data_IF_934882797448
#
_entry.id   IF_934882797448
#
_cell.length_a   1.000
_cell.length_b   1.000
_cell.length_c   1.000
_cell.angle_alpha   90.00
_cell.angle_beta   90.00
_cell.angle_gamma   90.00
#
_symmetry.space_group_name_H-M   'P 1'
#
loop_
_entity.id
_entity.type
_entity.pdbx_description
1 polymer ?
#
# COMPACT_ATOMS: atom_id res chain seq x y z
N UNK A 1 38.43 -6.64 -26.13
CA UNK A 1 37.16 -7.16 -25.88
C UNK A 1 36.59 -7.84 -24.87
N UNK A 2 35.74 -6.44 -24.35
CA UNK A 2 34.88 -6.86 -23.61
C UNK A 2 33.69 -6.11 -22.96
N UNK A 3 32.48 -7.22 -23.71
CA UNK A 3 31.37 -6.80 -24.32
C UNK A 3 29.92 -7.99 -23.94
N UNK A 4 30.45 -8.50 -22.65
CA UNK A 4 29.38 -9.90 -22.04
C UNK A 4 28.83 -9.36 -20.81
N UNK A 5 29.13 -8.92 -20.08
CA UNK A 5 28.90 -8.59 -18.41
C UNK A 5 27.54 -8.10 -18.22
N UNK A 6 27.04 -7.63 -18.99
CA UNK A 6 25.56 -6.46 -19.11
C UNK A 6 24.40 -7.39 -19.09
N UNK A 7 24.37 -8.14 -19.75
CA UNK A 7 23.17 -8.95 -19.54
C UNK A 7 22.91 -9.51 -18.73
N UNK A 8 24.07 -11.28 -18.38
CA UNK A 8 23.77 -11.35 -17.06
C UNK A 8 23.08 -11.61 -15.51
N UNK A 9 23.88 -9.67 -15.68
CA UNK A 9 23.22 -9.21 -14.49
C UNK A 9 22.21 -8.85 -14.23
N UNK A 10 21.62 -8.25 -15.43
CA UNK A 10 20.16 -8.06 -15.62
C UNK A 10 19.22 -9.37 -15.24
N UNK A 11 19.21 -10.76 -16.09
CA UNK A 11 18.53 -11.34 -15.76
C UNK A 11 18.95 -12.62 -14.49
N UNK A 12 20.37 -12.28 -13.76
CA UNK A 12 20.19 -12.26 -12.22
C UNK A 12 19.43 -11.40 -11.33
N UNK A 13 19.41 -9.96 -11.91
CA UNK A 13 18.85 -9.51 -10.75
C UNK A 13 17.08 -9.78 -10.88
N UNK A 14 16.82 -10.00 -12.08
CA UNK A 14 14.84 -11.08 -12.34
C UNK A 14 15.05 -12.14 -12.13
N UNK A 15 15.71 -12.71 -12.19
CA UNK A 15 15.41 -14.42 -11.53
C UNK A 15 15.58 -14.01 -9.89
N UNK A 16 16.58 -13.12 -9.05
CA UNK A 16 16.58 -13.15 -7.67
C UNK A 16 15.14 -12.11 -7.32
N UNK A 17 14.76 -11.34 -7.94
CA UNK A 17 13.13 -10.42 -7.52
C UNK A 17 12.67 -11.56 -8.14
N UNK A 18 12.58 -12.07 -8.56
CA UNK A 18 11.65 -13.35 -8.63
C UNK A 18 11.36 -14.27 -7.91
N UNK A 19 12.53 -14.84 -7.37
CA UNK A 19 13.26 -15.84 -6.32
C UNK A 19 12.32 -15.13 -4.97
N UNK A 20 12.45 -13.68 -4.57
CA UNK A 20 11.82 -12.71 -3.58
C UNK A 20 10.08 -12.81 -3.46
N UNK A 21 9.76 -12.67 -4.66
CA UNK A 21 8.31 -12.86 -5.14
C UNK A 21 7.95 -13.75 -4.10
N UNK A 22 8.42 -15.27 -4.13
CA UNK A 22 7.89 -16.66 -3.53
C UNK A 22 8.56 -16.54 -2.66
N UNK A 23 9.82 -15.75 -1.54
CA UNK A 23 9.74 -15.98 0.10
C UNK A 23 8.83 -15.40 0.83
N UNK A 24 7.78 -14.42 -0.03
CA UNK A 24 7.52 -13.45 1.15
C UNK A 24 5.60 -13.53 1.09
N UNK A 25 5.18 -14.13 0.31
CA UNK A 25 3.16 -13.99 -0.02
C UNK A 25 2.76 -15.09 -0.86
N UNK A 26 3.33 -16.34 -1.58
CA UNK A 26 2.77 -17.25 -1.98
C UNK A 26 3.04 -18.89 -1.84
N UNK A 27 2.27 -19.19 -1.25
CA UNK A 27 3.21 -20.97 -1.20
C UNK A 27 3.37 -21.32 -2.55
N UNK A 28 4.04 -22.23 -2.53
CA UNK A 28 4.48 -22.71 -3.81
C UNK A 28 3.25 -22.91 -4.56
N UNK A 29 1.76 -23.58 -3.91
CA UNK A 29 0.85 -23.39 -4.71
C UNK A 29 0.23 -21.58 -5.23
N UNK A 30 0.91 -21.02 -5.45
CA UNK A 30 0.24 -19.51 -6.03
C UNK A 30 -0.66 -19.15 -4.72
N UNK A 31 -1.59 -19.52 -3.80
CA UNK A 31 -2.21 -18.31 -3.15
C UNK A 31 -1.18 -18.39 -1.70
N UNK A 32 -1.69 -17.19 -0.78
CA UNK A 32 -1.63 -16.75 -0.04
C UNK A 32 -2.16 -17.84 1.31
N UNK A 33 -1.41 -17.55 2.77
CA UNK A 33 -2.09 -18.96 4.11
C UNK A 33 -3.54 -18.91 4.06
N UNK A 34 -3.94 -17.68 3.79
CA UNK A 34 -5.56 -17.36 4.16
C UNK A 34 -5.88 -16.27 2.97
N UNK A 35 -6.42 -17.26 1.96
CA UNK A 35 -6.60 -16.32 0.69
C UNK A 35 -8.67 -16.42 0.64
N UNK A 36 -8.58 -15.38 0.59
CA UNK A 36 -10.26 -15.00 0.62
C UNK A 36 -10.99 -14.37 -0.49
N UNK A 37 -12.39 -14.49 -0.33
CA UNK A 37 -12.81 -13.58 -0.73
C UNK A 37 -13.14 -11.83 -0.80
N UNK A 38 -13.32 -11.20 -1.79
CA UNK A 38 -13.63 -9.74 -0.78
C UNK A 38 -14.50 -9.38 -0.53
N UNK A 39 -14.68 -8.77 0.63
CA UNK A 39 -15.66 -8.69 2.10
C UNK A 39 -16.97 -7.66 0.76
N UNK A 40 -18.07 -8.17 1.22
CA UNK A 40 -19.18 -8.05 -0.19
C UNK A 40 -19.46 -6.77 0.29
N UNK A 41 -19.24 -5.90 1.49
CA UNK A 41 -19.50 -4.78 2.11
C UNK A 41 -18.46 -3.60 1.21
N UNK A 42 -17.58 -4.19 0.85
CA UNK A 42 -16.70 -3.47 -0.05
C UNK A 42 -17.17 -3.08 -1.62
N UNK A 43 -17.85 -2.62 -1.83
CA UNK A 43 -18.28 -2.41 -3.57
C UNK A 43 -17.02 -1.41 -4.43
N UNK A 44 -17.27 -0.38 -3.33
CA UNK A 44 -16.58 1.18 -4.53
C UNK A 44 -15.49 0.53 -4.15
N UNK A 45 -14.43 0.89 -5.93
CA UNK A 45 -13.42 0.32 -5.90
C UNK A 45 -12.72 2.01 -6.18
N UNK A 46 -11.58 2.92 -5.92
CA UNK A 46 -10.95 3.38 -6.03
C UNK A 46 -9.59 3.37 -6.66
N UNK A 47 -9.20 3.90 -8.07
CA UNK A 47 -7.50 3.80 -8.26
C UNK A 47 -6.94 4.27 -7.77
N UNK A 48 -5.61 4.30 -7.21
CA UNK A 48 -4.61 4.91 -6.88
C UNK A 48 -3.37 5.23 -7.17
N UNK A 49 -2.74 6.45 -8.11
CA UNK A 49 -1.92 6.41 -9.09
C UNK A 49 -0.77 6.58 -8.57
N UNK A 50 0.14 5.88 -9.37
CA UNK A 50 1.78 5.87 -8.93
C UNK A 50 2.16 7.17 -8.19
N UNK A 51 2.89 7.48 -7.31
CA UNK A 51 3.10 8.81 -6.88
C UNK A 51 4.55 8.64 -7.15
N UNK A 52 5.02 9.74 -8.17
CA UNK A 52 6.80 10.35 -8.89
C UNK A 52 7.59 10.42 -6.92
N UNK A 53 8.56 9.79 -6.89
CA UNK A 53 9.68 9.90 -6.10
C UNK A 53 9.81 11.18 -6.11
N UNK A 54 9.47 12.63 -6.81
CA UNK A 54 9.40 13.72 -6.47
C UNK A 54 8.25 14.24 -6.15
N UNK A 55 8.42 14.18 -4.96
CA UNK A 55 6.97 14.97 -4.02
C UNK A 55 6.81 15.74 -3.87
N UNK A 56 7.91 16.95 -4.78
CA UNK A 56 7.81 18.53 -5.12
C UNK A 56 6.59 18.39 -6.46
N UNK A 57 5.09 18.95 -5.91
CA UNK A 57 4.22 18.68 -6.74
C UNK A 57 3.39 17.68 -7.38
N UNK A 58 3.61 16.81 -6.83
CA UNK A 58 2.61 15.93 -7.00
C UNK A 58 1.57 16.21 -7.42
N UNK A 59 0.19 15.90 -8.53
CA UNK A 59 -0.88 15.83 -8.90
C UNK A 59 -1.05 14.82 -9.39
N UNK A 60 -2.09 14.22 -8.71
CA UNK A 60 -2.99 12.65 -8.54
C UNK A 60 -4.51 13.16 -8.79
N UNK A 61 -4.89 11.69 -9.29
CA UNK A 61 -6.68 11.83 -10.01
C UNK A 61 -6.88 10.58 -9.19
N UNK A 62 -7.76 10.18 -8.85
CA UNK A 62 -8.44 8.71 -8.10
C UNK A 62 -9.58 8.67 -8.96
N UNK A 63 -9.84 7.66 -9.46
CA UNK A 63 -10.91 7.30 -10.51
C UNK A 63 -11.79 5.97 -9.88
N UNK A 64 -13.13 6.10 -9.59
CA UNK A 64 -14.03 4.87 -9.53
C UNK A 64 -13.59 3.48 -10.66
N UNK A 65 -13.45 3.52 -10.46
CA UNK A 65 -12.85 1.89 -11.05
C UNK A 65 -13.47 0.46 -10.50
N UNK A 66 -14.81 0.35 -10.08
CA UNK A 66 -15.69 -0.94 -9.33
C UNK A 66 -15.88 -1.07 -10.19
N UNK A 67 -16.49 -1.24 -11.92
CA UNK A 67 -16.61 -1.77 -12.56
C UNK A 67 -16.04 -2.88 -12.97
N UNK A 68 -14.38 -2.03 -13.42
CA UNK A 68 -13.37 -2.64 -13.77
C UNK A 68 -12.69 -3.44 -13.11
N UNK A 69 -12.67 -3.00 -11.91
CA UNK A 69 -12.34 -4.27 -10.74
C UNK A 69 -13.33 -5.35 -10.72
N UNK A 70 -14.61 -5.09 -10.42
CA UNK A 70 -15.58 -6.17 -10.77
C UNK A 70 -15.07 -7.20 -11.62
N UNK A 71 -15.14 -6.55 -13.21
CA UNK A 71 -14.88 -7.42 -13.98
C UNK A 71 -13.63 -8.43 -13.79
N UNK A 72 -12.69 -7.90 -13.50
CA UNK A 72 -11.04 -8.56 -13.05
C UNK A 72 -11.52 -9.42 -12.26
N UNK A 73 -12.60 -9.28 -11.06
CA UNK A 73 -12.66 -10.57 -9.97
C UNK A 73 -13.49 -11.50 -10.72
N UNK A 74 -14.63 -11.52 -11.20
CA UNK A 74 -14.99 -11.94 -11.68
C UNK A 74 -15.28 -12.96 -12.94
N UNK A 75 -14.88 -12.28 -14.02
CA UNK A 75 -14.27 -12.53 -15.33
C UNK A 75 -12.92 -12.68 -15.49
N UNK A 76 -12.92 -13.80 -16.48
CA UNK A 76 -11.40 -13.93 -17.27
C UNK A 76 -10.60 -13.66 -18.41
N UNK A 77 -10.11 -12.67 -18.20
CA UNK A 77 -9.12 -11.45 -19.75
C UNK A 77 -9.33 -12.72 -20.72
N UNK A 78 -9.11 -13.95 -21.06
CA UNK A 78 -9.31 -14.40 -21.96
C UNK A 78 -10.37 -15.55 -22.62
N UNK A 79 -11.60 -15.06 -21.45
CA UNK A 79 -12.40 -16.37 -21.43
C UNK A 79 -12.32 -17.43 -20.52
N UNK A 80 -13.64 -18.38 -20.48
CA UNK A 80 -13.30 -19.40 -19.59
C UNK A 80 -13.75 -19.25 -18.20
N UNK A 81 -14.01 -18.16 -17.92
CA UNK A 81 -14.67 -17.60 -16.18
C UNK A 81 -15.28 -18.71 -15.66
N UNK A 82 -16.32 -19.72 -16.24
CA UNK A 82 -17.03 -20.64 -15.78
C UNK A 82 -16.32 -22.25 -15.53
N UNK A 83 -14.79 -21.84 -15.87
CA UNK A 83 -13.90 -23.06 -15.79
C UNK A 83 -13.15 -22.20 -14.86
N UNK A 84 -12.78 -21.31 -14.31
CA UNK A 84 -11.49 -20.82 -13.57
C UNK A 84 -11.94 -19.83 -12.58
N UNK A 85 -13.29 -19.42 -12.35
CA UNK A 85 -14.15 -19.16 -11.41
C UNK A 85 -13.19 -17.53 -10.86
N UNK A 86 -14.34 -17.03 -9.69
CA UNK A 86 -13.73 -15.63 -9.33
C UNK A 86 -12.31 -16.02 -8.41
N UNK A 87 -11.58 -14.85 -8.63
CA UNK A 87 -10.18 -14.74 -7.93
C UNK A 87 -10.43 -14.56 -6.77
N UNK A 88 -9.61 -15.36 -6.28
CA UNK A 88 -9.24 -14.48 -4.64
C UNK A 88 -8.54 -13.92 -3.96
N UNK A 89 -8.91 -13.12 -3.41
CA UNK A 89 -7.58 -11.83 -2.88
C UNK A 89 -6.51 -13.16 -2.30
N UNK A 90 -5.11 -12.74 -2.35
CA UNK A 90 -3.97 -13.45 -2.21
C UNK A 90 -3.99 -14.66 -2.65
N UNK A 91 -4.81 -14.69 -4.04
CA UNK A 91 -4.31 -15.67 -5.19
C UNK A 91 -2.86 -14.65 -6.01
N UNK A 92 -2.82 -15.71 -6.33
CA UNK A 92 -1.52 -15.13 -7.93
C UNK A 92 -2.71 -14.93 -8.75
N UNK A 93 -3.85 -15.63 -9.30
CA UNK A 93 -4.47 -14.86 -10.55
C UNK A 93 -5.45 -13.78 -9.93
N UNK A 94 -5.57 -13.56 -8.79
CA UNK A 94 -6.30 -12.42 -8.50
C UNK A 94 -5.00 -11.14 -8.82
N UNK A 95 -4.09 -11.33 -7.96
CA UNK A 95 -3.01 -10.45 -8.78
C UNK A 95 -2.79 -10.58 -10.31
N UNK A 96 -2.61 -11.06 -10.83
CA UNK A 96 -2.56 -10.83 -12.02
C UNK A 96 -3.76 -10.22 -12.86
N UNK A 97 -5.02 -10.37 -12.45
CA UNK A 97 -6.28 -9.81 -13.16
C UNK A 97 -6.45 -8.38 -12.79
N UNK A 98 -5.57 -8.40 -11.69
CA UNK A 98 -5.85 -6.49 -10.76
C UNK A 98 -4.29 -5.98 -11.71
N UNK A 99 -3.36 -6.72 -12.20
CA UNK A 99 -2.35 -6.14 -13.09
C UNK A 99 -3.21 -5.80 -14.08
N UNK A 100 -3.73 -6.46 -14.98
CA UNK A 100 -4.66 -6.05 -16.29
C UNK A 100 -5.37 -5.05 -16.39
N UNK A 101 -5.81 -4.71 -14.57
CA UNK A 101 -7.04 -3.48 -15.01
C UNK A 101 -5.57 -2.01 -14.98
N UNK A 102 -4.31 -1.98 -14.52
CA UNK A 102 -3.70 -0.80 -14.09
C UNK A 102 -3.64 -0.54 -15.74
N UNK A 103 -3.79 -1.29 -17.34
CA UNK A 103 -3.64 -0.59 -18.11
C UNK A 103 -5.01 -0.11 -18.25
N UNK A 104 -5.74 -0.36 -17.83
CA UNK A 104 -7.29 0.52 -18.19
C UNK A 104 -7.32 1.79 -17.39
N UNK A 105 -6.79 1.68 -16.05
CA UNK A 105 -6.23 2.44 -15.52
C UNK A 105 -5.44 3.96 -16.31
N UNK A 106 -4.73 3.77 -16.90
CA UNK A 106 -3.85 4.60 -17.70
C UNK A 106 -4.59 5.28 -19.13
N UNK A 107 -5.79 4.73 -19.36
CA UNK A 107 -6.63 5.20 -20.23
C UNK A 107 -7.53 6.40 -19.38
N UNK A 108 -7.64 6.19 -18.70
CA UNK A 108 -9.40 7.21 -17.86
C UNK A 108 -8.60 8.60 -18.08
N UNK A 109 -10.33 9.06 -18.44
CA UNK A 109 -10.21 10.17 -18.92
C UNK A 109 -10.17 11.06 -17.26
N UNK A 110 -9.71 13.07 -17.71
CA UNK A 110 -9.83 13.68 -16.09
C UNK A 110 -10.95 13.83 -15.83
N UNK A 111 -12.04 13.76 -16.36
CA UNK A 111 -13.29 14.69 -15.93
C UNK A 111 -14.20 12.83 -15.45
N UNK A 112 -13.67 11.85 -15.44
CA UNK A 112 -14.10 10.61 -14.66
C UNK A 112 -13.52 10.28 -13.27
N UNK A 113 -12.64 11.79 -12.65
CA UNK A 113 -11.91 11.77 -11.30
C UNK A 113 -13.01 11.75 -9.88
N UNK A 114 -12.69 10.94 -8.84
CA UNK A 114 -13.76 10.81 -8.13
C UNK A 114 -12.80 12.10 -6.90
N UNK A 115 -11.67 11.97 -7.14
CA UNK A 115 -10.73 12.87 -6.12
C UNK A 115 -9.34 13.33 -7.07
N UNK A 116 -9.33 14.61 -6.62
CA UNK A 116 -7.68 15.31 -7.24
C UNK A 116 -6.76 15.31 -5.80
N UNK A 117 -5.56 15.00 -5.85
CA UNK A 117 -5.03 15.46 -5.00
C UNK A 117 -3.72 16.00 -5.29
N UNK A 118 -3.02 17.00 -4.70
CA UNK A 118 -2.03 18.11 -4.76
C UNK A 118 -1.26 17.82 -3.74
N UNK A 119 0.11 17.50 -3.80
CA UNK A 119 0.91 17.83 -3.32
C UNK A 119 1.94 19.00 -2.99
N UNK A 120 1.89 19.82 -2.09
CA UNK A 120 3.02 20.98 -1.99
C UNK A 120 4.18 20.74 -1.19
N UNK A 121 5.03 21.46 -1.43
CA UNK A 121 6.58 21.46 -0.38
C UNK A 121 6.73 22.54 -0.33
N UNK A 122 6.13 23.81 0.93
CA UNK A 122 6.35 25.21 1.13
C UNK A 122 7.07 25.17 2.29
N UNK A 123 8.69 25.54 2.49
CA UNK A 123 9.59 25.54 3.65
C UNK A 123 9.81 24.43 4.04
N UNK A 124 9.77 23.11 3.56
CA UNK A 124 9.84 22.08 4.44
C UNK A 124 8.84 21.82 5.02
N UNK A 125 7.56 22.00 5.06
CA UNK A 125 6.22 21.85 5.17
C UNK A 125 6.01 20.91 3.73
N UNK A 126 5.97 19.48 4.41
CA UNK A 126 4.88 18.48 2.57
C UNK A 126 3.48 18.26 3.33
N UNK A 127 2.81 18.81 2.39
CA UNK A 127 1.17 18.69 2.39
C UNK A 127 0.63 18.05 1.91
N UNK A 128 -0.29 17.37 1.52
CA UNK A 128 -1.11 17.03 0.54
C UNK A 128 -2.87 17.11 0.46
N UNK A 129 -2.45 17.88 -0.72
CA UNK A 129 -4.18 18.43 -0.19
C UNK A 129 -5.20 17.59 -1.31
N UNK A 130 -5.94 16.59 -0.25
CA UNK A 130 -7.25 16.21 -0.98
C UNK A 130 -8.00 16.29 -1.26
N UNK A 131 -8.78 16.30 -2.47
CA UNK A 131 -10.47 17.00 -3.11
C UNK A 131 -11.24 16.03 -3.52
N UNK A 132 -12.47 15.88 -2.91
CA UNK A 132 -13.39 15.26 -3.36
C UNK A 132 -14.40 16.53 -4.68
N UNK A 133 -14.41 15.18 -5.38
CA UNK A 133 -14.86 16.63 -6.63
C UNK A 133 -16.68 16.32 -6.41
N UNK A 134 -17.38 15.87 -5.59
CA UNK A 134 -18.66 15.42 -5.94
C UNK A 134 -19.49 16.80 -5.22
N UNK A 135 -18.29 16.97 -4.38
CA UNK A 135 -19.07 17.99 -2.97
C UNK A 135 -18.07 19.12 -2.24
N UNK A 136 -16.49 19.20 -2.94
CA UNK A 136 -15.88 20.20 -2.72
C UNK A 136 -15.51 19.86 -1.38
N UNK A 137 -15.94 18.67 -0.23
CA UNK A 137 -14.90 18.05 0.40
C UNK A 137 -13.27 18.18 0.48
N UNK A 138 -12.46 18.89 1.55
CA UNK A 138 -11.09 19.28 1.43
C UNK A 138 -10.46 18.58 2.67
N UNK A 139 -9.71 17.38 2.32
CA UNK A 139 -9.03 16.97 3.52
C UNK A 139 -7.25 17.45 3.00
N UNK A 140 -6.75 18.07 4.29
CA UNK A 140 -5.41 18.40 4.07
C UNK A 140 -4.49 16.94 4.96
N UNK A 141 -3.64 16.80 4.51
CA UNK A 141 -2.48 15.30 4.60
C UNK A 141 -1.42 16.01 5.06
N UNK A 142 -1.13 16.73 6.44
CA UNK A 142 0.21 17.30 6.84
C UNK A 142 1.76 16.43 7.61
N UNK A 143 2.19 16.51 6.42
CA UNK A 143 3.60 15.35 6.54
C UNK A 143 4.70 15.91 6.89
N UNK A 144 4.62 16.89 7.53
CA UNK A 144 6.16 18.04 7.66
C UNK A 144 7.13 17.79 8.77
N UNK A 145 6.72 16.68 9.99
CA UNK A 145 7.17 15.95 10.38
C UNK A 145 8.52 14.94 9.97
N UNK A 146 9.53 14.96 9.74
CA UNK A 146 10.26 13.89 9.46
C UNK A 146 10.22 12.53 10.50
N UNK A 147 9.15 11.94 10.93
CA UNK A 147 8.68 11.02 11.64
C UNK A 147 8.17 9.70 10.85
N UNK A 148 7.75 8.85 11.25
CA UNK A 148 6.67 7.73 10.35
C UNK A 148 5.64 8.52 10.83
N UNK A 149 5.10 9.34 11.90
CA UNK A 149 3.57 9.83 11.74
C UNK A 149 3.21 11.00 11.48
N UNK A 150 1.55 11.15 10.86
CA UNK A 150 1.55 11.94 10.23
C UNK A 150 0.04 12.54 10.89
N UNK A 151 -0.30 13.56 10.23
CA UNK A 151 -1.88 13.94 10.46
C UNK A 151 -3.32 14.62 9.44
N UNK A 152 -4.14 14.31 9.82
CA UNK A 152 -5.02 14.56 8.86
C UNK A 152 -5.77 15.69 9.44
N UNK A 153 -6.42 17.10 8.37
CA UNK A 153 -6.86 17.98 9.28
C UNK A 153 -7.75 17.68 8.11
N UNK A 154 -9.29 18.00 9.10
CA UNK A 154 -10.35 18.14 8.31
C UNK A 154 -11.63 19.00 8.66
N UNK A 155 -11.72 19.65 7.91
CA UNK A 155 -12.10 21.38 8.34
C UNK A 155 -11.81 21.60 9.35
N UNK A 156 -11.89 21.22 10.89
CA UNK A 156 -11.59 22.22 12.48
C UNK A 156 -10.55 21.00 12.97
N UNK A 157 -11.35 19.53 12.78
CA UNK A 157 -10.38 18.41 13.36
C UNK A 157 -9.05 17.96 12.85
N UNK A 158 -8.23 18.16 13.73
CA UNK A 158 -6.87 17.40 13.43
C UNK A 158 -6.88 15.91 13.72
N UNK A 159 -6.14 15.37 13.27
CA UNK A 159 -6.57 13.57 13.82
C UNK A 159 -5.16 13.20 13.43
N UNK A 160 -4.43 12.57 14.50
CA UNK A 160 -3.32 12.30 14.64
C UNK A 160 -3.17 11.00 13.66
N UNK A 161 -2.42 10.51 13.26
CA UNK A 161 -2.21 8.91 13.07
C UNK A 161 -0.63 8.54 12.83
N UNK A 162 -1.00 7.67 13.85
CA UNK A 162 0.62 7.42 14.72
C UNK A 162 0.87 5.37 13.99
N UNK A 163 2.25 5.92 13.65
CA UNK A 163 3.19 4.65 13.21
C UNK A 163 3.36 3.57 13.92
N UNK A 164 3.42 1.92 13.96
CA UNK A 164 3.92 0.78 15.19
C UNK A 164 4.19 0.40 14.25
N UNK A 165 5.28 -0.70 14.66
CA UNK A 165 6.03 -1.86 14.03
C UNK A 165 5.91 -3.61 14.78
N UNK A 166 4.52 -3.85 14.84
CA UNK A 166 4.60 -5.10 15.49
C UNK A 166 4.79 -6.28 14.54
N UNK A 167 5.22 -6.20 13.38
CA UNK A 167 5.14 -6.97 12.23
C UNK A 167 6.65 -6.94 12.00
N UNK A 168 7.46 -8.35 12.27
CA UNK A 168 9.22 -7.82 12.50
C UNK A 168 9.49 -7.68 10.87
N UNK A 169 10.63 -6.72 10.34
CA UNK A 169 11.26 -6.66 9.54
C UNK A 169 11.92 -7.76 8.38
N UNK A 170 11.06 -7.47 7.06
CA UNK A 170 11.97 -8.75 5.94
C UNK A 170 13.30 -8.08 5.74
N UNK A 171 13.63 -9.07 5.61
CA UNK A 171 15.71 -9.23 4.93
C UNK A 171 15.38 -9.96 3.90
N UNK A 172 15.94 -9.14 3.42
CA UNK A 172 16.13 -9.59 1.97
C UNK A 172 17.89 -9.09 1.17
N UNK A 173 18.13 -9.84 0.32
CA UNK A 173 19.36 -9.46 -0.27
C UNK A 173 19.29 -8.07 -0.88
N UNK A 174 18.59 -7.43 -1.11
CA UNK A 174 18.18 -5.92 -1.03
C UNK A 174 17.96 -5.31 -0.26
N UNK A 175 18.32 -5.65 1.24
CA UNK A 175 18.04 -4.96 2.54
C UNK A 175 17.04 -5.23 3.18
N UNK A 176 16.36 -4.35 4.04
CA UNK A 176 15.42 -4.72 5.03
C UNK A 176 14.84 -3.87 5.14
N UNK A 177 13.24 -4.42 5.10
CA UNK A 177 11.74 -3.51 4.85
C UNK A 177 11.08 -3.69 6.02
N UNK A 178 10.92 -2.49 6.38
CA UNK A 178 9.81 -2.19 7.68
C UNK A 178 8.02 -2.48 7.20
N UNK A 179 7.66 -2.61 8.03
CA UNK A 179 6.17 -3.27 8.04
C UNK A 179 4.58 -2.30 8.68
N UNK A 180 4.59 -1.15 9.15
CA UNK A 180 4.28 -0.14 9.61
C UNK A 180 2.86 -0.44 9.92
N UNK A 181 2.05 -0.57 11.17
CA UNK A 181 0.69 -0.16 11.43
C UNK A 181 0.54 1.77 11.60
N UNK A 182 -0.71 1.72 11.02
CA UNK A 182 -0.98 3.67 11.49
C UNK A 182 -2.61 3.48 11.64
N UNK A 183 -2.42 3.69 12.79
CA UNK A 183 -3.96 3.98 14.29
C UNK A 183 -3.91 5.36 14.01
N UNK A 184 -5.46 5.53 14.26
CA UNK A 184 -6.23 6.71 14.28
C UNK A 184 -7.74 6.68 14.87
N UNK A 185 -8.08 7.95 15.56
CA UNK A 185 -9.06 7.84 15.75
C UNK A 185 -10.33 8.66 15.19
N UNK A 186 -11.48 8.12 14.81
CA UNK A 186 -12.28 9.13 14.52
C UNK A 186 -13.65 9.16 14.95
N UNK A 187 -13.78 10.75 15.11
CA UNK A 187 -15.31 10.90 15.73
C UNK A 187 -16.58 11.00 15.06
N UNK A 188 -16.86 10.91 13.70
CA UNK A 188 -17.61 11.39 13.22
C UNK A 188 -18.72 12.78 13.35
N UNK A 189 -17.78 13.90 12.72
CA UNK A 189 -17.89 15.17 13.10
C UNK A 189 -19.57 15.60 13.35
N UNK A 190 -20.59 15.08 13.70
CA UNK A 190 -21.95 15.17 14.36
C UNK A 190 -21.86 15.37 15.79
N UNK A 191 -22.52 16.83 16.04
CA UNK A 191 -22.98 16.79 17.74
C UNK A 191 -23.54 15.78 18.56
N UNK A 192 -24.52 14.78 18.32
CA UNK A 192 -24.83 13.89 18.72
C UNK A 192 -24.55 12.97 18.28
N UNK A 193 -23.18 12.13 18.23
CA UNK A 193 -22.76 10.94 17.70
C UNK A 193 -22.23 10.12 19.01
N UNK A 194 -22.55 9.28 19.23
CA UNK A 194 -21.79 7.98 19.97
C UNK A 194 -20.81 7.43 19.70
N UNK A 195 -19.30 7.44 20.71
CA UNK A 195 -18.47 6.33 20.80
C UNK A 195 -17.45 7.20 19.54
N UNK A 196 -16.24 7.08 19.67
CA UNK A 196 -15.10 7.37 18.84
C UNK A 196 -14.57 6.10 18.57
N UNK A 197 -14.46 6.33 16.86
CA UNK A 197 -13.86 4.66 16.79
C UNK A 197 -12.36 4.67 16.27
N UNK A 198 -11.82 3.83 16.90
CA UNK A 198 -10.43 3.45 16.61
C UNK A 198 -10.03 2.53 15.39
N UNK A 199 -8.92 2.76 14.23
CA UNK A 199 -9.20 2.09 13.43
C UNK A 199 -7.77 2.23 13.01
N UNK A 200 -6.76 1.52 12.23
CA UNK A 200 -5.94 0.73 11.97
C UNK A 200 -5.32 0.24 10.85
N UNK A 201 -4.70 0.68 9.82
CA UNK A 201 -4.05 0.02 9.11
C UNK A 201 -3.36 -1.11 9.20
N UNK A 202 -2.98 -2.29 8.76
CA UNK A 202 -2.46 -3.46 9.30
C UNK A 202 -1.69 -3.64 7.97
N UNK A 203 -1.02 -4.30 7.93
CA UNK A 203 -0.17 -5.29 6.74
C UNK A 203 0.32 -6.57 7.20
N UNK A 204 0.23 -7.68 6.82
CA UNK A 204 0.11 -8.92 6.52
C UNK A 204 1.33 -9.61 5.34
N UNK A 205 1.89 -9.71 5.83
CA UNK A 205 3.44 -10.34 4.78
C UNK A 205 2.73 -11.48 4.63
N UNK A 206 3.29 -12.28 5.71
CA UNK A 206 3.14 -13.58 5.49
C UNK A 206 1.89 -14.13 5.61
N UNK A 207 0.66 -13.87 6.00
CA UNK A 207 -0.75 -13.60 5.52
C UNK A 207 -1.01 -13.71 4.19
N UNK A 208 -0.76 -12.36 4.28
CA UNK A 208 -1.77 -11.75 2.75
C UNK A 208 -0.82 -11.12 1.53
N UNK A 209 0.31 -11.05 1.75
CA UNK A 209 1.43 -10.71 0.79
C UNK A 209 1.90 -9.17 1.42
N UNK A 210 3.21 -8.66 1.01
CA UNK A 210 3.64 -7.29 1.48
C UNK A 210 3.20 -6.38 0.66
N UNK A 211 1.99 -6.65 -0.06
CA UNK A 211 1.31 -5.51 -1.17
C UNK A 211 -0.03 -5.03 -0.96
N UNK A 212 -0.33 -5.68 0.35
CA UNK A 212 -1.95 -5.28 0.46
C UNK A 212 -1.76 -4.59 1.83
N UNK A 213 -2.96 -3.88 2.06
CA UNK A 213 -3.18 -2.45 3.61
C UNK A 213 -4.48 -3.04 3.83
N UNK A 214 -4.76 -4.10 5.05
CA UNK A 214 -6.20 -3.89 5.48
C UNK A 214 -6.51 -3.01 6.49
N UNK A 215 -7.49 -2.10 6.16
CA UNK A 215 -7.83 -1.05 7.46
C UNK A 215 -9.14 -1.88 8.22
N UNK A 216 -8.78 -1.48 9.82
CA UNK A 216 -9.91 -2.44 10.41
C UNK A 216 -10.06 -1.60 11.97
N UNK A 217 -11.40 -1.91 11.85
CA UNK A 217 -12.36 -1.01 13.58
C UNK A 217 -11.21 -2.02 14.54
N UNK A 218 -10.22 -1.15 15.60
CA UNK A 218 -10.19 -1.83 16.56
C UNK A 218 -11.57 -1.56 17.78
N UNK A 219 -11.61 -2.55 18.49
CA UNK A 219 -12.39 -2.46 19.73
C UNK A 219 -11.74 -1.61 20.84
N UNK A 220 -12.67 -0.62 21.58
CA UNK A 220 -12.35 -0.02 23.20
C UNK A 220 -11.28 -0.96 23.97
N UNK A 221 -11.08 -1.91 23.86
CA UNK A 221 -10.40 -2.90 24.60
C UNK A 221 -8.82 -3.42 24.18
N UNK A 222 -8.30 -2.78 22.96
CA UNK A 222 -7.70 -2.87 22.24
C UNK A 222 -7.12 -4.13 21.88
N UNK A 223 -7.97 -4.85 21.76
CA UNK A 223 -7.94 -6.19 21.50
C UNK A 223 -8.06 -6.30 19.91
N UNK A 224 -7.04 -6.04 19.36
CA UNK A 224 -6.35 -6.45 17.56
C UNK A 224 -7.37 -8.40 18.03
N UNK A 225 -8.70 -8.30 17.13
CA UNK A 225 -8.92 -9.37 16.74
C UNK A 225 -7.50 -10.13 15.81
N UNK A 226 -7.37 -11.40 16.01
CA UNK A 226 -6.01 -12.39 15.85
C UNK A 226 -5.92 -11.27 14.65
N UNK A 227 -4.58 -10.67 14.39
CA UNK A 227 -4.57 -9.63 13.57
C UNK A 227 -4.41 -10.25 11.81
N UNK A 228 -3.80 -11.88 12.03
CA UNK A 228 -3.77 -12.44 11.18
C UNK A 228 -5.51 -12.96 10.31
N UNK A 229 -6.36 -12.58 11.10
CA UNK A 229 -7.84 -13.00 10.10
C UNK A 229 -8.77 -11.89 10.96
N UNK A 230 -8.51 -10.44 10.76
CA UNK A 230 -10.01 -10.09 11.26
C UNK A 230 -11.29 -10.47 10.51
N UNK A 231 -12.45 -10.14 11.43
CA UNK A 231 -14.00 -10.72 11.02
C UNK A 231 -14.53 -9.40 10.21
N UNK A 232 -14.84 -10.17 9.17
CA UNK A 232 -15.41 -9.17 7.66
C UNK A 232 -15.95 -8.14 8.05
N UNK A 233 -17.02 -7.65 8.82
CA UNK A 233 -17.67 -6.64 9.36
C UNK A 233 -16.66 -5.97 10.09
N UNK A 234 -15.26 -5.72 10.60
CA UNK A 234 -14.36 -5.30 11.24
C UNK A 234 -13.39 -4.15 9.92
N UNK A 235 -13.41 -5.28 8.81
CA UNK A 235 -13.18 -4.76 7.88
C UNK A 235 -13.45 -3.07 7.02
N UNK A 236 -12.21 -2.19 7.47
CA UNK A 236 -13.64 -0.78 6.80
C UNK A 236 -12.65 -0.19 5.34
N UNK A 237 -11.72 -0.86 5.06
CA UNK A 237 -10.94 -0.52 3.78
C UNK A 237 -9.91 -1.57 3.28
N UNK A 238 -9.57 -1.90 1.75
CA UNK A 238 -8.27 -3.01 1.63
C UNK A 238 -7.77 -1.90 0.70
N UNK A 239 -6.31 -2.30 0.38
CA UNK A 239 -5.79 -1.37 -0.17
C UNK A 239 -4.55 -2.15 -1.08
N UNK A 240 -4.92 -2.55 -2.04
CA UNK A 240 -3.99 -3.62 -2.60
C UNK A 240 -3.16 -2.88 -3.87
N UNK A 241 -1.96 -2.98 -3.63
CA UNK A 241 -0.56 -2.40 -4.84
C UNK A 241 -0.63 -3.37 -6.35
N UNK A 242 -1.03 -2.34 -7.34
CA UNK A 242 -0.80 -3.20 -8.56
C UNK A 242 0.53 -2.33 -9.05
N UNK A 243 1.49 -3.04 -9.15
CA UNK A 243 2.69 -2.92 -9.75
C UNK A 243 3.69 -4.01 -9.81
N UNK A 244 4.67 -3.64 -10.94
CA UNK A 244 5.87 -4.50 -11.42
C UNK A 244 6.66 -4.67 -9.82
N UNK A 245 6.92 -3.70 -8.89
CA UNK A 245 8.18 -3.31 -7.89
C UNK A 245 7.80 -4.84 -6.83
N UNK A 246 8.85 -5.00 -6.23
CA UNK A 246 8.56 -6.24 -4.95
C UNK A 246 8.15 -5.61 -3.67
N UNK A 247 8.40 -4.32 -3.41
CA UNK A 247 7.52 -3.64 -2.36
C UNK A 247 7.31 -2.46 -2.53
N UNK A 248 6.35 -2.39 -1.30
CA UNK A 248 5.45 -0.78 -1.67
C UNK A 248 6.46 0.40 -1.07
N UNK A 249 7.77 0.19 -0.66
CA UNK A 249 8.82 1.34 -0.21
C UNK A 249 9.33 2.02 -1.87
N UNK A 250 8.73 0.98 -3.02
CA UNK A 250 9.06 1.44 -4.43
C UNK A 250 8.24 2.37 -4.95
N UNK A 251 8.51 3.49 -5.16
CA UNK A 251 7.58 4.35 -5.62
C UNK A 251 6.76 4.19 -7.32
N UNK A 252 7.42 3.18 -7.66
CA UNK A 252 6.95 2.35 -9.13
C UNK A 252 5.60 1.97 -9.27
N UNK A 253 4.79 2.01 -8.09
CA UNK A 253 3.57 1.60 -8.13
C UNK A 253 2.53 1.51 -8.22
N UNK A 254 1.14 1.78 -8.76
CA UNK A 254 -0.11 1.97 -7.86
C UNK A 254 -1.30 0.87 -7.75
N UNK A 255 -2.20 1.10 -6.94
CA UNK A 255 -3.06 0.53 -6.78
C UNK A 255 -4.76 0.56 -6.67
N UNK A 256 -5.31 -0.29 -6.36
CA UNK A 256 -7.04 -0.18 -5.89
C UNK A 256 -7.42 -0.07 -4.37
N UNK A 257 -8.30 1.24 -4.13
CA UNK A 257 -8.46 0.98 -2.71
C UNK A 257 -9.77 0.34 -2.72
N UNK A 258 -10.77 -0.69 -2.27
CA UNK A 258 -11.43 -0.85 -1.84
C UNK A 258 -12.33 -0.52 -0.28
N UNK A 259 -13.59 0.21 -0.75
CA UNK A 259 -13.88 1.19 0.07
C UNK A 259 -15.66 0.95 -0.03
N UNK A 260 -16.25 0.96 1.48
CA UNK A 260 -17.78 0.84 1.81
C UNK A 260 -18.53 1.30 0.52
N UNK A 261 -19.97 1.17 0.88
CA UNK A 261 -20.49 1.76 -0.59
C UNK A 261 -20.94 2.76 0.99
N UNK A 262 -21.20 4.37 0.63
CA UNK A 262 -21.59 5.23 1.52
C UNK A 262 -22.64 5.16 2.52
N UNK A 263 -22.07 4.95 3.74
CA UNK A 263 -23.52 4.37 4.46
C UNK A 263 -23.01 4.65 6.22
N UNK A 264 -21.99 4.51 6.26
CA UNK A 264 -21.02 4.93 8.27
C UNK A 264 -20.26 6.37 7.86
N UNK A 265 -20.32 6.21 9.83
CA UNK A 265 -19.89 8.00 10.21
C UNK A 265 -18.16 8.09 9.99
N UNK A 266 -17.45 7.12 9.12
CA UNK A 266 -16.28 7.42 8.98
C UNK A 266 -16.45 7.65 7.35
N UNK A 267 -15.93 8.78 7.00
CA UNK A 267 -16.09 9.50 5.42
C UNK A 267 -15.43 8.98 4.59
N UNK A 268 -15.87 8.27 3.06
CA UNK A 268 -14.62 7.37 1.92
C UNK A 268 -13.31 8.69 2.03
N UNK A 269 -13.40 9.79 2.35
CA UNK A 269 -12.47 10.81 2.39
C UNK A 269 -11.42 10.71 2.87
N UNK A 270 -11.55 10.50 4.45
CA UNK A 270 -11.17 10.28 5.87
C UNK A 270 -9.84 8.93 5.06
N UNK A 271 -10.79 8.12 4.92
CA UNK A 271 -10.15 6.59 4.47
C UNK A 271 -9.00 6.69 3.24
N UNK A 272 -8.98 7.61 2.25
CA UNK A 272 -8.63 8.02 0.91
C UNK A 272 -7.33 8.80 1.66
N UNK A 273 -7.42 9.47 2.53
CA UNK A 273 -6.82 10.75 3.18
C UNK A 273 -5.62 9.83 3.66
N UNK A 274 -6.03 8.84 4.69
CA UNK A 274 -4.93 8.51 5.48
C UNK A 274 -4.40 7.16 4.67
N UNK A 275 -4.85 6.44 3.66
CA UNK A 275 -4.46 5.86 2.94
C UNK A 275 -2.91 6.78 2.42
N UNK A 276 -3.22 7.63 1.71
CA UNK A 276 -2.93 8.43 0.60
C UNK A 276 -1.20 8.94 1.95
N UNK A 277 -1.62 9.28 3.20
CA UNK A 277 -0.48 9.84 4.11
C UNK A 277 0.07 8.26 4.43
N UNK A 278 -0.11 7.30 4.76
CA UNK A 278 0.40 5.95 4.64
C UNK A 278 1.27 5.73 3.88
N UNK A 279 1.07 5.77 2.37
CA UNK A 279 1.93 5.55 1.16
C UNK A 279 3.18 5.67 1.18
N UNK A 280 2.68 7.69 1.33
CA UNK A 280 4.07 8.63 1.28
C UNK A 280 4.98 7.90 2.81
N UNK A 281 4.65 7.79 3.35
CA UNK A 281 5.50 7.25 4.89
C UNK A 281 6.35 5.95 4.21
N UNK A 282 5.33 5.02 4.04
CA UNK A 282 6.28 4.11 4.05
C UNK A 282 7.26 4.33 2.40
N UNK A 283 6.80 4.85 1.57
CA UNK A 283 7.94 4.99 0.18
C UNK A 283 8.91 6.05 0.96
N UNK A 284 8.90 6.66 1.72
CA UNK A 284 9.99 7.34 2.52
C UNK A 284 10.69 6.28 3.50
N UNK A 285 10.23 5.23 4.03
CA UNK A 285 11.11 4.70 4.16
C UNK A 285 11.86 3.46 2.95
N UNK A 286 12.59 3.96 3.15
CA UNK A 286 13.74 3.29 1.74
C UNK A 286 14.03 2.05 2.67
N UNK A 287 14.38 0.77 1.26
CA UNK A 287 14.66 -0.51 2.05
C UNK A 287 16.31 0.11 2.61
N UNK A 288 16.87 -0.19 3.82
CA UNK A 288 18.11 -0.01 4.03
C UNK A 288 19.25 -1.18 3.36
N UNK A 289 20.17 -0.78 3.00
CA UNK A 289 20.54 -1.75 1.65
C UNK A 289 21.35 -2.56 2.83
N UNK A 290 21.87 -3.40 2.86
CA UNK A 290 22.66 -4.13 4.28
C UNK A 290 23.86 -3.77 3.98
N UNK A 291 24.03 -2.91 5.47
CA UNK A 291 25.40 -2.81 5.38
C UNK A 291 26.56 -3.71 4.78
N UNK A 292 27.44 -3.62 4.20
CA UNK A 292 28.39 -4.22 3.17
C UNK A 292 29.38 -4.56 4.28
N UNK A 293 29.67 -5.68 5.17
CA UNK A 293 29.98 -6.26 5.80
C UNK A 293 31.08 -5.82 6.37
N UNK A 294 31.55 -4.56 6.93
CA UNK A 294 32.55 -3.51 7.33
C UNK A 294 33.78 -4.74 8.50
N UNK A 295 33.90 -6.03 7.66
CA UNK A 295 35.10 -6.40 8.20
C UNK A 295 35.68 -7.26 7.41
N UNK A 296 35.46 -7.15 5.80
CA UNK A 296 36.53 -7.41 5.12
C UNK A 296 37.69 -6.49 3.80
N UNK A 297 37.95 -5.33 4.84
CA UNK A 297 38.55 -4.46 4.64
C UNK A 297 39.91 -4.24 5.63
N UNK A 298 39.67 -4.66 6.78
CA UNK A 298 40.56 -4.95 8.34
C UNK A 298 41.45 -5.84 7.93
N UNK A 299 40.94 -7.08 7.25
CA UNK A 299 41.38 -7.96 6.82
C UNK A 299 42.82 -8.42 5.81
N UNK A 300 42.43 -7.76 4.96
CA UNK A 300 43.16 -7.57 3.56
C UNK A 300 44.34 -6.62 4.03
N UNK A 301 44.33 -5.53 5.01
CA UNK A 301 45.82 -4.98 5.24
C UNK A 301 46.86 -5.15 6.52
N UNK A 302 45.60 -6.64 6.69
CA UNK A 302 46.68 -7.69 7.86
C UNK A 302 47.83 -8.14 7.17
N UNK A 303 46.83 -9.11 6.86
CA UNK A 303 47.87 -10.18 5.13
C UNK A 303 48.84 -9.69 4.71
N UNK A 304 49.02 -8.69 4.31
CA UNK A 304 49.88 -7.60 3.35
C UNK A 304 51.08 -6.88 4.29
N UNK A 305 50.57 -7.11 5.62
CA UNK A 305 51.93 -6.39 6.72
C UNK A 305 52.88 -7.56 7.01
N UNK A 306 52.46 -8.91 6.72
CA UNK A 306 53.15 -9.92 7.10
C UNK A 306 53.81 -10.86 5.92
N UNK A 307 54.20 -9.91 4.96
CA UNK A 307 54.80 -10.51 3.36
C UNK A 307 55.86 -9.51 2.25
N UNK A 308 56.01 -8.36 3.62
CA UNK A 308 57.23 -7.69 3.45
C UNK A 308 57.61 -6.80 4.47
#
# INVERSE_FOLDING_TARGET
MSAFAGAQGYEALSSAQQRDRAVGSHAENGFARTPCAPPPHLCVVVSVPAQSIDNAGFRGRLHDVSAAYQHAVHHAPLGGSDVIGDALMGSRLYAIRLGTMAQTIEGLRSEEARYTVQGSDEGGAATLALQRLSDHESITIDLSDATDDYSLVVGRQTVAVTASFPVPDSVSSAGSSQHPFYTFTWGGGEEDAPATTTLQWQIQPLGTGPLRYTLVRIDAAGRAEDASSPAPESIRAIYHHTGQAPSLSLCSGQGVLLLPEDGGRLTEAVIVASLLGLLWRVRAMQVKPLAAAASAETEKKSILRRLF
#
